data_IF_149573243857
#
_entry.id   IF_149573243857
#
_cell.length_a   1.000
_cell.length_b   1.000
_cell.length_c   1.000
_cell.angle_alpha   90.00
_cell.angle_beta   90.00
_cell.angle_gamma   90.00
#
_symmetry.space_group_name_H-M   'P 1'
#
loop_
_entity.id
_entity.type
_entity.pdbx_description
1 polymer ?
#
# COMPACT_ATOMS: atom_id res chain seq x y z
N UNK A 1 -10.85 -17.03 -12.99
CA UNK A 1 -10.86 -16.95 -11.61
C UNK A 1 -10.81 -15.46 -11.41
N UNK A 2 -11.78 -15.21 -9.99
CA UNK A 2 -12.48 -14.38 -9.70
C UNK A 2 -11.13 -13.36 -9.41
N UNK A 3 -10.98 -11.65 -8.96
CA UNK A 3 -10.05 -10.56 -8.66
C UNK A 3 -9.39 -10.56 -9.67
N UNK A 4 -9.27 -10.85 -10.87
CA UNK A 4 -8.07 -10.21 -12.02
C UNK A 4 -8.20 -8.66 -11.92
N UNK A 5 -9.27 -8.32 -12.11
CA UNK A 5 -9.20 -6.56 -11.68
C UNK A 5 -8.60 -6.15 -11.02
N UNK A 6 -8.37 -7.10 -9.48
CA UNK A 6 -7.63 -6.66 -8.49
C UNK A 6 -6.33 -6.81 -8.55
N UNK A 7 -5.75 -7.79 -9.47
CA UNK A 7 -4.28 -8.13 -9.65
C UNK A 7 -3.61 -7.26 -10.43
N UNK A 8 -4.27 -6.46 -11.51
CA UNK A 8 -4.25 -5.56 -12.60
C UNK A 8 -3.16 -3.99 -11.12
N UNK A 9 -3.63 -3.68 -10.03
CA UNK A 9 -3.33 -2.74 -9.91
C UNK A 9 -1.79 -3.36 -8.88
N UNK A 10 -1.82 -4.38 -8.61
CA UNK A 10 -0.49 -5.47 -7.88
C UNK A 10 0.21 -5.21 -9.29
N UNK A 11 -0.13 -5.32 -10.60
CA UNK A 11 1.02 -5.03 -12.06
C UNK A 11 1.44 -4.02 -12.66
N UNK A 12 0.43 -3.33 -11.86
CA UNK A 12 1.08 -1.55 -12.56
C UNK A 12 2.56 -1.06 -11.06
N UNK A 13 2.36 -1.68 -9.85
CA UNK A 13 3.07 -1.76 -9.15
C UNK A 13 4.30 -2.08 -9.24
N UNK A 14 4.07 -3.82 -9.94
CA UNK A 14 5.47 -4.43 -10.32
C UNK A 14 6.23 -3.73 -11.74
N UNK A 15 5.42 -3.11 -12.58
CA UNK A 15 6.17 -2.63 -13.32
C UNK A 15 6.77 -0.99 -13.41
N UNK A 16 6.57 -0.90 -11.81
CA UNK A 16 7.66 0.39 -11.45
C UNK A 16 8.91 0.28 -11.05
N UNK A 17 9.88 1.34 -11.02
CA UNK A 17 10.95 1.13 -10.15
C UNK A 17 10.82 1.13 -9.17
N UNK A 18 12.08 0.62 -7.96
CA UNK A 18 11.96 1.27 -6.84
C UNK A 18 12.13 2.41 -6.50
N UNK A 19 10.95 2.90 -5.75
CA UNK A 19 11.16 4.47 -5.04
C UNK A 19 10.60 5.19 -5.82
N UNK A 20 9.85 5.28 -6.67
CA UNK A 20 9.07 5.99 -7.62
C UNK A 20 8.03 5.83 -7.44
N UNK A 21 7.28 6.79 -7.67
CA UNK A 21 5.38 7.38 -7.47
C UNK A 21 5.14 7.21 -8.57
N UNK A 22 4.47 6.50 -9.18
CA UNK A 22 3.28 6.19 -10.15
C UNK A 22 2.42 7.50 -10.03
N UNK A 23 2.44 8.13 -11.29
CA UNK A 23 0.81 9.01 -10.98
C UNK A 23 -0.36 8.09 -10.48
N UNK A 24 -1.07 9.14 -9.75
CA UNK A 24 -2.22 8.52 -9.30
C UNK A 24 -3.49 8.36 -9.93
N UNK A 25 -3.56 7.95 -11.32
CA UNK A 25 -4.37 7.46 -12.13
C UNK A 25 -5.79 7.73 -11.11
N UNK A 26 -6.54 8.76 -10.86
CA UNK A 26 -7.70 8.78 -10.35
C UNK A 26 -8.65 7.52 -11.10
N UNK A 27 -9.02 8.04 -12.57
CA UNK A 27 -10.22 7.28 -13.05
C UNK A 27 -9.91 6.14 -13.37
N UNK A 28 -8.68 5.28 -13.29
CA UNK A 28 -8.62 3.49 -12.92
C UNK A 28 -8.63 3.17 -11.74
N UNK A 29 -8.39 4.00 -10.85
CA UNK A 29 -8.43 3.43 -9.16
C UNK A 29 -9.66 3.61 -8.93
N UNK A 30 -10.74 4.46 -9.28
CA UNK A 30 -12.08 5.40 -8.84
C UNK A 30 -12.83 3.79 -9.81
N UNK A 31 -12.62 3.39 -10.98
CA UNK A 31 -13.18 2.05 -11.83
C UNK A 31 -13.35 1.55 -11.53
N UNK A 32 -11.66 0.84 -10.86
CA UNK A 32 -11.32 -0.97 -10.44
C UNK A 32 -12.15 -0.59 -9.03
N UNK A 33 -11.92 0.31 -7.89
CA UNK A 33 -12.94 0.43 -6.77
C UNK A 33 -14.41 0.50 -6.82
N UNK A 34 -14.51 0.69 -7.80
CA UNK A 34 -16.10 0.46 -8.29
C UNK A 34 -16.97 -0.67 -8.57
N UNK A 35 -16.21 -1.13 -9.54
CA UNK A 35 -15.95 -2.69 -10.41
C UNK A 35 -15.77 -3.59 -8.93
N UNK A 36 -14.96 -3.38 -8.26
CA UNK A 36 -14.36 -4.54 -7.20
C UNK A 36 -15.67 -4.30 -6.05
N UNK A 37 -15.90 -3.45 -5.61
CA UNK A 37 -17.04 -3.32 -4.74
C UNK A 37 -18.36 -3.91 -5.50
N UNK A 38 -18.39 -3.49 -6.36
CA UNK A 38 -19.87 -4.65 -6.91
C UNK A 38 -19.41 -6.19 -7.25
N UNK A 39 -18.49 -6.92 -7.67
CA UNK A 39 -17.89 -8.01 -7.44
C UNK A 39 -17.43 -8.66 -5.81
N UNK A 40 -17.40 -7.48 -5.25
CA UNK A 40 -17.12 -8.26 -3.34
C UNK A 40 -18.46 -8.29 -3.03
N UNK A 41 -19.39 -7.43 -3.25
CA UNK A 41 -20.97 -7.62 -2.71
C UNK A 41 -21.67 -8.57 -3.42
N UNK A 42 -21.58 -9.21 -4.53
CA UNK A 42 -21.95 -10.12 -5.41
C UNK A 42 -21.56 -11.65 -4.85
N UNK A 43 -20.08 -11.93 -4.72
CA UNK A 43 -19.30 -12.48 -3.80
C UNK A 43 -19.94 -12.98 -2.42
N UNK A 44 -20.02 -12.02 -2.01
CA UNK A 44 -20.74 -11.81 -0.12
C UNK A 44 -22.03 -12.35 -0.44
N UNK A 45 -23.25 -11.72 -0.64
CA UNK A 45 -24.39 -12.34 -0.59
C UNK A 45 -24.22 -13.55 -1.38
N UNK A 46 -23.61 -14.06 -2.04
CA UNK A 46 -23.71 -15.76 -2.89
C UNK A 46 -23.49 -16.48 -1.57
N UNK A 47 -22.19 -15.93 -0.83
CA UNK A 47 -21.50 -16.51 0.25
C UNK A 47 -22.32 -16.48 1.77
N UNK A 48 -23.40 -15.78 1.46
CA UNK A 48 -24.38 -15.95 2.77
C UNK A 48 -25.74 -16.53 2.40
N UNK A 49 -25.95 -16.78 0.97
CA UNK A 49 -26.94 -17.47 0.91
C UNK A 49 -26.38 -19.13 1.47
N UNK A 50 -25.33 -19.23 0.61
CA UNK A 50 -24.74 -20.47 0.71
C UNK A 50 -24.59 -20.90 2.30
N UNK A 51 -23.71 -20.12 3.40
CA UNK A 51 -23.61 -20.49 4.49
C UNK A 51 -25.23 -20.80 5.35
N UNK A 52 -26.45 -20.01 4.79
CA UNK A 52 -27.84 -20.53 5.60
C UNK A 52 -28.02 -21.51 4.96
N UNK A 53 -27.89 -22.64 3.63
CA UNK A 53 -28.59 -23.53 2.89
C UNK A 53 -27.50 -24.81 3.83
N UNK A 54 -26.14 -24.48 4.02
CA UNK A 54 -25.62 -25.21 5.08
C UNK A 54 -26.75 -25.39 6.39
N UNK A 55 -26.27 -24.03 7.25
CA UNK A 55 -27.28 -24.08 8.42
C UNK A 55 -28.74 -24.73 8.63
N UNK A 56 -29.38 -24.27 7.10
CA UNK A 56 -30.51 -24.97 7.15
C UNK A 56 -30.54 -26.77 7.23
N UNK A 57 -29.70 -27.32 6.96
CA UNK A 57 -29.74 -28.88 6.38
C UNK A 57 -28.81 -29.28 7.84
N UNK A 58 -28.86 -28.40 8.96
CA UNK A 58 -27.78 -28.92 10.37
C UNK A 58 -26.34 -29.27 10.16
N UNK A 59 -25.50 -28.76 9.01
CA UNK A 59 -24.69 -29.43 8.95
C UNK A 59 -23.78 -28.27 9.38
N UNK A 60 -22.70 -28.77 10.14
CA UNK A 60 -21.41 -27.76 10.67
C UNK A 60 -20.89 -27.49 9.24
N UNK A 61 -20.54 -25.83 9.10
CA UNK A 61 -19.44 -25.51 8.20
C UNK A 61 -18.14 -25.96 8.64
N UNK A 62 -17.45 -26.23 9.56
CA UNK A 62 -16.02 -26.72 9.59
C UNK A 62 -16.01 -27.97 9.25
N UNK A 63 -16.99 -29.07 9.91
CA UNK A 63 -16.71 -30.66 9.43
C UNK A 63 -17.08 -30.73 8.01
N UNK A 64 -18.35 -30.06 7.41
CA UNK A 64 -18.56 -30.81 5.96
C UNK A 64 -18.48 -30.51 4.64
N UNK A 65 -17.89 -30.90 4.11
CA UNK A 65 -17.21 -31.81 2.81
C UNK A 65 -18.63 -31.68 1.67
N UNK A 66 -19.17 -30.92 1.59
CA UNK A 66 -20.16 -30.82 0.19
C UNK A 66 -19.89 -29.47 -0.45
N UNK A 67 -20.45 -30.07 -1.89
CA UNK A 67 -20.49 -28.82 -2.97
C UNK A 67 -20.71 -27.38 -2.65
N UNK A 68 -21.69 -26.81 -1.52
CA UNK A 68 -22.02 -25.83 -0.82
C UNK A 68 -20.77 -25.36 -0.08
N UNK A 69 -20.31 -26.18 0.35
CA UNK A 69 -18.95 -26.00 1.24
C UNK A 69 -17.98 -25.38 0.63
N UNK A 70 -17.68 -25.91 -0.30
CA UNK A 70 -16.42 -25.62 -1.92
C UNK A 70 -16.86 -24.17 -2.14
N UNK A 71 -17.82 -24.03 -2.47
CA UNK A 71 -18.70 -22.95 -2.82
C UNK A 71 -17.98 -21.59 -1.96
N UNK A 72 -18.86 -21.87 -0.78
CA UNK A 72 -18.20 -20.98 0.46
C UNK A 72 -17.29 -20.31 0.40
N UNK A 73 -16.36 -21.51 0.32
CA UNK A 73 -14.87 -21.10 0.52
C UNK A 73 -14.20 -20.68 -0.77
N UNK A 74 -14.74 -21.13 -2.05
CA UNK A 74 -14.05 -19.98 -2.86
C UNK A 74 -14.26 -18.53 -3.05
N UNK A 75 -15.77 -18.11 -2.81
CA UNK A 75 -16.21 -17.21 -2.30
C UNK A 75 -15.66 -16.32 -1.07
N UNK A 76 -15.52 -16.90 -0.20
CA UNK A 76 -14.41 -16.75 0.72
C UNK A 76 -13.04 -15.76 0.42
N UNK A 77 -12.70 -16.88 -0.10
CA UNK A 77 -11.28 -16.66 -0.77
C UNK A 77 -10.89 -16.02 -1.57
N UNK A 78 -12.34 -15.60 -2.11
CA UNK A 78 -11.72 -14.21 -3.64
C UNK A 78 -12.37 -13.12 -2.89
N UNK A 79 -12.63 -12.74 -1.43
CA UNK A 79 -13.34 -11.88 -1.07
C UNK A 79 -12.06 -11.24 -0.20
N UNK A 80 -11.31 -12.63 0.32
CA UNK A 80 -10.07 -12.29 0.87
C UNK A 80 -8.96 -11.83 0.10
N UNK A 81 -8.83 -12.27 -1.34
CA UNK A 81 -7.95 -11.49 -2.28
C UNK A 81 -8.42 -10.21 -3.03
N UNK A 82 -9.36 -9.96 -2.54
CA UNK A 82 -10.25 -8.41 -3.07
C UNK A 82 -9.68 -7.65 -1.76
N UNK A 83 -9.91 -8.15 -0.48
CA UNK A 83 -9.41 -7.50 0.34
C UNK A 83 -7.89 -7.17 0.02
N UNK A 84 -6.93 -8.13 -0.14
CA UNK A 84 -5.63 -7.90 -0.08
C UNK A 84 -4.75 -7.09 -1.51
N UNK A 85 -5.38 -7.24 -2.49
CA UNK A 85 -4.58 -6.25 -3.43
C UNK A 85 -4.73 -4.60 -3.61
N UNK A 86 -5.69 -3.95 -2.96
CA UNK A 86 -5.75 -2.51 -3.04
C UNK A 86 -5.11 -2.08 -1.84
N UNK A 87 -5.43 -2.73 -0.36
CA UNK A 87 -4.50 -2.89 0.99
C UNK A 87 -2.78 -2.80 0.86
N UNK A 88 -2.38 -4.07 0.08
CA UNK A 88 -0.65 -3.98 -0.46
C UNK A 88 -0.55 -2.38 -1.37
N UNK A 89 -1.42 -2.70 -2.37
CA UNK A 89 -1.31 -0.95 -3.21
C UNK A 89 -1.44 0.10 -2.41
N UNK A 90 -2.29 0.64 -1.54
CA UNK A 90 -1.96 1.51 -0.60
C UNK A 90 -1.13 1.45 0.16
N UNK A 91 -0.56 0.29 0.76
CA UNK A 91 0.37 0.28 1.84
C UNK A 91 1.94 0.61 1.03
N UNK A 92 2.03 0.20 -0.03
CA UNK A 92 3.30 0.19 -0.90
C UNK A 92 3.57 1.58 -1.88
N UNK A 93 2.79 2.54 -1.33
CA UNK A 93 2.36 3.84 -2.18
C UNK A 93 2.57 4.71 -0.58
N UNK A 94 2.30 4.67 0.30
CA UNK A 94 2.53 4.87 1.78
C UNK A 94 4.19 4.79 2.37
N UNK A 95 4.66 3.14 1.86
CA UNK A 95 5.78 3.37 2.21
C UNK A 95 6.92 4.26 1.04
N UNK A 96 6.70 4.43 0.16
CA UNK A 96 6.90 5.72 -1.24
C UNK A 96 7.07 6.78 -0.42
N UNK A 97 5.63 7.40 -0.14
CA UNK A 97 5.50 8.79 0.38
C UNK A 97 6.45 8.62 1.83
N UNK A 98 6.73 7.91 2.63
CA UNK A 98 7.02 7.80 3.82
C UNK A 98 8.80 8.18 3.54
N UNK A 99 8.78 7.49 2.43
CA UNK A 99 10.55 7.72 2.27
C UNK A 99 11.07 9.25 1.70
N UNK A 100 9.83 9.77 1.40
CA UNK A 100 10.42 11.29 0.62
C UNK A 100 11.13 11.57 1.60
N UNK A 101 9.80 11.72 2.76
CA UNK A 101 10.18 12.68 3.88
C UNK A 101 11.23 12.66 4.67
N UNK A 102 12.09 11.27 4.41
CA UNK A 102 13.48 11.10 5.25
C UNK A 102 14.73 11.26 3.73
N UNK A 103 14.33 11.16 2.39
CA UNK A 103 15.32 11.27 1.11
C UNK A 103 15.08 12.62 1.14
N UNK A 104 13.79 13.57 0.83
CA UNK A 104 14.15 15.06 0.56
C UNK A 104 13.64 15.92 1.88
N UNK A 105 13.06 15.77 2.18
CA UNK A 105 12.93 16.40 3.66
C UNK A 105 11.59 17.08 3.55
N UNK A 106 11.02 17.99 4.58
CA UNK A 106 9.60 18.59 4.53
C UNK A 106 9.20 19.11 3.28
N UNK A 107 10.23 19.43 3.04
CA UNK A 107 9.29 20.73 1.09
C UNK A 107 9.74 18.95 0.11
N UNK A 108 8.44 19.10 -0.57
CA UNK A 108 8.34 18.28 -1.29
C UNK A 108 8.39 18.69 -2.74
N UNK A 109 9.10 18.50 -3.27
CA UNK A 109 9.57 19.03 -5.44
C UNK A 109 7.43 18.73 -5.83
N UNK A 110 7.25 20.33 -6.60
CA UNK A 110 5.84 20.39 -7.19
C UNK A 110 5.68 18.83 -8.08
N UNK A 111 6.27 18.45 -8.76
CA UNK A 111 6.50 17.44 -9.49
C UNK A 111 5.41 16.04 -8.84
N UNK A 112 6.07 16.02 -7.57
CA UNK A 112 5.66 15.04 -7.18
C UNK A 112 4.57 15.24 -5.65
N UNK A 113 4.00 16.07 -6.03
CA UNK A 113 2.30 17.27 -5.27
C UNK A 113 1.49 16.99 -6.60
N UNK A 114 1.56 17.15 -7.32
CA UNK A 114 0.81 16.82 -8.55
C UNK A 114 0.62 15.39 -9.08
N UNK A 115 1.42 14.40 -8.60
CA UNK A 115 1.28 13.17 -8.42
C UNK A 115 -0.22 12.13 -7.46
N UNK A 116 -0.16 13.00 -6.49
CA UNK A 116 -0.41 12.68 -5.63
C UNK A 116 -2.26 12.79 -5.11
N UNK A 117 -2.76 12.28 -4.49
CA UNK A 117 -4.31 12.41 -4.09
C UNK A 117 -4.29 12.79 -3.23
N UNK A 118 -5.26 13.88 -3.13
CA UNK A 118 -6.33 14.53 -1.70
C UNK A 118 -5.08 13.78 -0.41
N UNK A 119 -5.76 12.75 -0.20
CA UNK A 119 -5.77 11.43 0.84
C UNK A 119 -4.65 10.74 1.33
N UNK A 120 -3.64 11.19 0.19
CA UNK A 120 -2.39 10.94 0.37
C UNK A 120 -1.88 12.47 1.05
N UNK A 121 -1.82 13.57 0.82
CA UNK A 121 -1.16 14.61 1.37
C UNK A 121 -1.72 14.84 2.60
N UNK A 122 -3.00 14.49 3.15
CA UNK A 122 -3.36 14.59 4.44
C UNK A 122 -2.54 13.72 5.26
N UNK A 123 -2.62 12.20 4.94
CA UNK A 123 -1.94 11.42 5.50
C UNK A 123 -0.01 11.81 5.83
N UNK A 124 0.83 12.83 4.47
CA UNK A 124 1.86 12.95 4.57
C UNK A 124 1.87 14.01 5.77
N UNK A 125 0.76 14.82 6.02
CA UNK A 125 0.86 15.95 6.62
C UNK A 125 1.10 15.58 8.07
N UNK A 126 -0.22 14.52 8.65
CA UNK A 126 -0.14 14.07 9.87
C UNK A 126 1.06 13.43 10.22
N UNK A 127 1.57 12.43 9.52
CA UNK A 127 2.96 11.86 9.49
C UNK A 127 3.95 12.78 9.68
N UNK A 128 3.82 13.92 9.05
CA UNK A 128 4.87 14.72 9.54
C UNK A 128 4.96 15.21 10.83
N UNK A 129 3.78 15.86 11.32
CA UNK A 129 3.33 16.47 12.51
C UNK A 129 3.89 15.38 13.78
N UNK A 130 3.36 13.71 13.51
CA UNK A 130 3.57 12.82 14.40
C UNK A 130 5.11 12.94 14.67
N UNK A 131 5.84 12.74 13.33
CA UNK A 131 7.18 13.03 13.35
C UNK A 131 8.43 14.20 14.32
N UNK A 132 7.95 15.44 13.95
CA UNK A 132 7.82 16.37 14.21
C UNK A 132 7.56 16.53 16.16
N UNK A 133 5.95 15.96 16.30
CA UNK A 133 6.17 15.53 18.17
C UNK A 133 6.81 14.86 18.60
N UNK A 134 7.79 13.58 17.91
CA UNK A 134 8.18 12.90 18.07
C UNK A 134 9.87 13.17 18.69
N UNK A 135 10.26 14.07 17.28
CA UNK A 135 11.68 14.79 17.44
C UNK A 135 11.79 15.73 18.59
N UNK A 136 10.60 16.69 19.25
CA UNK A 136 9.99 17.47 19.90
C UNK A 136 10.67 17.12 21.41
N UNK A 137 10.13 15.83 21.78
CA UNK A 137 9.77 15.20 22.68
C UNK A 137 11.55 14.68 23.00
N UNK A 138 12.15 14.28 22.41
CA UNK A 138 13.76 13.39 22.17
C UNK A 138 14.58 14.88 22.20
N UNK A 139 14.17 15.93 21.69
CA UNK A 139 15.50 16.93 21.59
C UNK A 139 16.02 16.47 20.50
N UNK A 140 15.68 15.95 19.67
CA UNK A 140 17.11 15.22 18.39
C UNK A 140 16.49 15.20 17.09
N UNK A 141 17.25 15.75 16.25
CA UNK A 141 17.01 15.41 14.99
C UNK A 141 17.55 14.63 14.32
N UNK A 142 16.53 13.59 14.06
CA UNK A 142 16.42 11.91 13.35
C UNK A 142 16.72 12.18 11.41
N UNK A 143 16.88 13.80 11.22
CA UNK A 143 16.64 13.66 10.11
C UNK A 143 17.99 14.28 9.30
N UNK A 144 19.14 14.73 10.11
CA UNK A 144 20.70 14.82 9.84
C UNK A 144 21.36 14.03 10.24
N UNK A 145 21.26 12.87 11.07
CA UNK A 145 22.03 11.32 11.32
C UNK A 145 21.96 10.74 9.82
N UNK A 146 21.03 10.64 8.99
CA UNK A 146 21.13 10.06 8.18
C UNK A 146 21.87 11.06 6.73
N UNK A 147 21.99 11.80 6.53
CA UNK A 147 22.84 13.33 5.75
C UNK A 147 24.30 13.05 6.13
N UNK A 148 24.78 13.04 7.25
CA UNK A 148 26.08 12.60 7.91
C UNK A 148 27.02 11.27 7.73
N UNK A 149 26.61 10.19 7.58
CA UNK A 149 26.97 9.30 7.03
C UNK A 149 27.40 9.45 4.97
N UNK A 150 26.49 9.91 4.98
CA UNK A 150 26.61 10.29 3.22
C UNK A 150 27.64 11.33 3.31
N UNK A 151 27.52 12.04 4.23
CA UNK A 151 28.77 13.38 3.39
C UNK A 151 30.10 13.07 4.46
N UNK A 152 30.22 11.91 5.53
CA UNK A 152 31.60 11.40 5.70
C UNK A 152 32.14 10.67 4.75
N UNK A 153 31.28 9.87 3.83
CA UNK A 153 31.29 9.15 3.06
C UNK A 153 31.88 9.30 1.67
N UNK A 154 31.47 10.60 1.25
CA UNK A 154 32.08 11.41 -0.41
C UNK A 154 33.32 12.56 0.53
N UNK A 155 33.18 12.82 1.32
CA UNK A 155 34.35 13.42 2.19
C UNK A 155 35.64 12.68 1.74
N UNK A 156 35.89 11.15 1.80
CA UNK A 156 36.69 10.22 2.55
C UNK A 156 37.25 9.98 0.92
N UNK A 157 36.53 9.83 0.32
CA UNK A 157 37.30 9.19 -1.27
C UNK A 157 37.19 10.90 -2.16
N UNK A 158 37.00 11.75 -1.46
CA UNK A 158 37.51 13.31 -2.21
C UNK A 158 39.16 13.61 -1.33
N UNK A 159 39.24 13.54 -0.02
CA UNK A 159 40.78 13.23 0.42
C UNK A 159 41.70 12.38 -0.20
N UNK A 160 41.22 11.33 -0.23
CA UNK A 160 42.17 9.79 -1.08
C UNK A 160 42.46 10.38 -2.38
N UNK A 161 42.33 10.97 -3.21
CA UNK A 161 42.38 11.62 -4.38
C UNK A 161 43.58 13.23 -4.35
N UNK A 162 43.22 13.57 -3.14
CA UNK A 162 44.12 14.97 -3.22
C UNK A 162 45.63 14.15 -2.48
N UNK A 163 45.76 12.99 -1.88
CA UNK A 163 47.24 12.99 -1.25
C UNK A 163 48.05 11.84 -2.36
N UNK A 164 47.23 11.64 -3.30
CA UNK A 164 48.25 10.47 -4.23
C UNK A 164 48.63 11.72 -5.56
N UNK A 165 49.09 12.90 -5.48
CA UNK A 165 49.68 13.66 -6.92
C UNK A 165 50.80 14.66 -5.94
#
# INVERSE_FOLDING_TARGET
>A
MYGGRASQLLKELGSCEAGQLTPFDVSLIHLIKSLRSKECNEHNLQLQSLIRKIEDQNLDVQTTRNEDHFGAVIHHLSLTRNKRCPMAYMYNRAEVIQSFRWKVGPVLPQEIQQKRNYSEEEYLKNHSAAIESYMSELDLDLTVVSLTFLSFSCLRTNYFSIINE
#
